data_IF_621168754751
#
_entry.id   IF_621168754751
#
_cell.length_a   1.000
_cell.length_b   1.000
_cell.length_c   1.000
_cell.angle_alpha   90.00
_cell.angle_beta   90.00
_cell.angle_gamma   90.00
#
_symmetry.space_group_name_H-M   'P 1'
#
loop_
_entity.id
_entity.type
_entity.pdbx_description
1 polymer ?
#
# COMPACT_ATOMS: atom_id res chain seq x y z
N UNK A 1 2.80 26.29 -16.15
CA UNK A 1 3.43 27.34 -15.24
C UNK A 1 1.87 28.22 -14.57
N UNK A 2 1.65 27.78 -13.34
CA UNK A 2 0.59 28.39 -12.67
C UNK A 2 1.65 29.97 -11.92
N UNK A 3 0.81 30.86 -12.63
CA UNK A 3 2.04 32.16 -12.96
C UNK A 3 1.95 32.75 -11.81
N UNK A 4 2.91 33.13 -10.84
CA UNK A 4 2.89 34.35 -9.91
C UNK A 4 2.67 35.65 -10.79
N UNK A 5 1.64 36.24 -10.42
CA UNK A 5 1.57 37.76 -10.86
C UNK A 5 2.85 38.53 -11.57
N UNK A 6 2.60 38.78 -12.89
CA UNK A 6 3.95 39.79 -13.39
C UNK A 6 4.13 40.84 -12.71
N UNK A 7 5.24 41.90 -12.68
CA UNK A 7 5.33 43.09 -12.06
C UNK A 7 4.60 43.81 -12.51
N UNK A 8 3.97 44.11 -13.75
CA UNK A 8 2.92 45.05 -14.36
C UNK A 8 1.34 44.46 -13.79
N UNK A 9 1.53 43.17 -13.74
CA UNK A 9 0.02 42.79 -12.71
C UNK A 9 0.10 43.80 -11.08
N UNK A 10 1.19 43.62 -10.72
CA UNK A 10 1.59 44.27 -9.21
C UNK A 10 1.56 45.67 -9.73
N UNK A 11 2.45 46.05 -10.69
CA UNK A 11 1.80 47.92 -10.44
C UNK A 11 0.20 48.24 -10.80
N UNK A 12 -0.14 47.72 -11.88
CA UNK A 12 -1.82 47.85 -11.96
C UNK A 12 -2.89 47.68 -10.99
N UNK A 13 -2.26 46.76 -10.05
CA UNK A 13 -3.16 46.50 -8.77
C UNK A 13 -2.55 47.60 -7.48
N UNK A 14 -1.54 48.20 -7.67
CA UNK A 14 -1.12 49.14 -6.76
C UNK A 14 -1.73 50.87 -7.24
N UNK A 15 -1.41 51.04 -8.50
CA UNK A 15 -2.27 52.03 -9.06
C UNK A 15 -3.75 52.21 -8.78
N UNK A 16 -4.10 50.87 -8.89
CA UNK A 16 -5.51 50.83 -8.52
C UNK A 16 -6.29 51.25 -7.20
N UNK A 17 -5.59 51.48 -6.16
CA UNK A 17 -5.47 51.66 -4.85
C UNK A 17 -6.22 53.01 -4.31
N UNK A 18 -5.86 53.84 -5.40
CA UNK A 18 -6.04 55.32 -5.45
C UNK A 18 -6.60 55.98 -6.32
N UNK A 19 -7.25 54.72 -7.37
CA UNK A 19 -8.55 55.60 -8.09
C UNK A 19 -9.76 56.09 -7.97
N UNK A 20 -10.13 57.72 -7.91
CA UNK A 20 -11.08 58.69 -7.42
C UNK A 20 -12.18 58.29 -7.99
N UNK A 21 -12.04 58.08 -9.52
CA UNK A 21 -13.15 57.35 -10.15
C UNK A 21 -13.92 56.13 -9.98
N UNK A 22 -13.49 54.88 -9.67
CA UNK A 22 -13.64 53.79 -9.22
C UNK A 22 -14.74 53.98 -8.11
N UNK A 23 -16.14 52.76 -8.67
CA UNK A 23 -17.28 52.66 -7.85
C UNK A 23 -16.92 51.41 -6.23
N UNK A 24 -15.71 51.00 -6.84
CA UNK A 24 -15.25 49.84 -5.76
C UNK A 24 -14.11 50.09 -4.80
N UNK A 25 -13.94 50.31 -4.03
CA UNK A 25 -12.38 49.97 -2.76
C UNK A 25 -11.51 48.82 -3.54
N UNK A 26 -10.43 49.37 -3.53
CA UNK A 26 -9.32 48.38 -4.48
C UNK A 26 -8.82 48.17 -3.27
N UNK A 27 -8.42 46.83 -2.35
CA UNK A 27 -7.68 46.53 -1.45
C UNK A 27 -6.47 45.56 -1.66
N UNK A 28 -5.06 45.61 -0.98
CA UNK A 28 -4.46 44.90 -1.17
C UNK A 28 -4.11 43.93 0.40
N UNK A 29 -4.29 42.75 0.49
CA UNK A 29 -4.71 42.29 1.55
C UNK A 29 -3.93 40.97 1.72
N UNK A 30 -4.00 40.26 2.77
CA UNK A 30 -3.65 38.65 2.79
C UNK A 30 -4.72 38.28 2.21
N UNK A 31 -4.91 36.78 2.17
CA UNK A 31 -5.62 35.93 1.60
C UNK A 31 -6.95 35.46 2.44
N UNK A 32 -6.11 35.13 3.81
CA UNK A 32 -7.24 35.46 4.88
C UNK A 32 -7.80 36.05 5.48
N UNK A 33 -7.92 37.57 5.07
CA UNK A 33 -9.02 39.25 5.68
C UNK A 33 -10.31 38.68 4.80
N UNK A 34 -10.10 38.09 4.09
CA UNK A 34 -11.51 37.91 2.88
C UNK A 34 -12.52 36.94 4.24
N UNK A 35 -12.01 35.67 4.99
CA UNK A 35 -12.60 35.36 5.73
C UNK A 35 -12.56 36.41 7.25
N UNK A 36 -12.47 36.83 7.72
CA UNK A 36 -12.18 37.91 8.58
C UNK A 36 -13.20 38.71 8.71
N UNK A 37 -13.51 38.95 7.14
CA UNK A 37 -14.64 39.89 7.06
C UNK A 37 -16.14 39.46 6.65
N UNK A 38 -15.90 38.24 6.26
CA UNK A 38 -17.47 37.21 6.54
C UNK A 38 -17.91 37.55 8.00
N UNK A 39 -18.71 38.54 8.67
CA UNK A 39 -19.58 38.46 9.60
C UNK A 39 -21.27 37.68 9.72
N UNK A 40 -21.37 37.46 11.20
CA UNK A 40 -22.29 36.55 11.46
C UNK A 40 -23.53 36.49 10.40
N UNK A 41 -24.06 37.78 10.21
CA UNK A 41 -24.94 38.05 8.63
C UNK A 41 -25.09 37.75 7.59
N UNK A 42 -23.71 37.88 7.41
CA UNK A 42 -23.29 36.97 6.06
C UNK A 42 -23.06 35.74 6.08
N UNK A 43 -22.67 35.20 7.55
CA UNK A 43 -22.30 33.65 7.28
C UNK A 43 -23.76 32.70 7.06
N UNK A 44 -25.05 33.88 7.73
CA UNK A 44 -26.47 32.86 7.57
C UNK A 44 -26.74 33.19 6.15
N UNK A 45 -26.56 33.52 5.64
CA UNK A 45 -26.90 33.85 4.14
C UNK A 45 -26.17 32.69 3.37
N UNK A 46 -25.18 32.68 3.45
CA UNK A 46 -24.33 31.49 2.61
C UNK A 46 -24.97 29.84 2.77
N UNK A 47 -24.75 29.21 1.32
CA UNK A 47 -25.42 28.04 0.92
C UNK A 47 -24.32 26.66 1.81
N UNK A 48 -25.12 25.68 2.48
CA UNK A 48 -24.64 24.75 2.86
C UNK A 48 -24.48 23.99 2.32
N UNK A 49 -23.17 22.77 2.08
CA UNK A 49 -23.17 22.00 1.41
C UNK A 49 -22.60 20.31 1.89
N UNK A 50 -23.37 19.62 1.45
CA UNK A 50 -23.06 17.92 2.40
C UNK A 50 -22.23 17.07 1.54
N UNK A 51 -21.65 16.18 1.33
CA UNK A 51 -20.92 15.38 0.68
C UNK A 51 -19.91 16.36 0.21
N UNK A 52 -19.04 15.08 -0.87
CA UNK A 52 -17.92 15.50 -1.72
C UNK A 52 -18.48 16.90 -2.34
N UNK A 53 -17.12 17.38 -2.83
CA UNK A 53 -17.45 18.85 -4.47
C UNK A 53 -16.80 17.92 -5.46
N UNK A 54 -17.40 16.93 -5.84
CA UNK A 54 -17.20 15.83 -7.03
C UNK A 54 -16.99 16.85 -7.84
N UNK A 55 -15.94 17.15 -8.81
CA UNK A 55 -16.15 17.26 -10.09
C UNK A 55 -16.50 16.76 -11.41
N UNK A 56 -17.56 16.88 -11.78
CA UNK A 56 -18.50 15.58 -12.68
C UNK A 56 -18.32 15.67 -14.36
N UNK A 57 -17.54 17.34 -14.48
CA UNK A 57 -18.01 17.68 -16.09
C UNK A 57 -16.59 17.97 -16.65
N UNK A 58 -15.14 17.91 -15.39
CA UNK A 58 -14.29 17.91 -15.61
C UNK A 58 -12.80 17.34 -15.15
N UNK A 59 -11.95 16.89 -15.75
CA UNK A 59 -10.68 15.98 -14.80
C UNK A 59 -10.94 14.39 -14.79
N UNK A 60 -12.47 13.82 -15.00
CA UNK A 60 -12.08 12.59 -14.69
C UNK A 60 -10.88 11.48 -16.01
N UNK A 61 -10.07 12.08 -16.63
CA UNK A 61 -9.29 11.74 -17.20
C UNK A 61 -7.74 11.57 -16.40
N UNK A 62 -7.65 12.16 -15.10
CA UNK A 62 -6.45 12.37 -14.38
C UNK A 62 -6.54 10.93 -13.32
N UNK A 63 -7.61 10.34 -13.26
CA UNK A 63 -7.66 8.99 -12.47
C UNK A 63 -6.99 7.80 -13.13
N UNK A 64 -7.30 7.60 -14.64
CA UNK A 64 -6.54 6.63 -15.56
C UNK A 64 -4.72 6.80 -16.22
N UNK A 65 -4.50 8.20 -16.54
CA UNK A 65 -3.54 8.57 -17.01
C UNK A 65 -2.50 8.40 -15.49
N UNK A 66 -1.24 8.08 -16.74
CA UNK A 66 0.34 7.63 -15.54
C UNK A 66 -0.05 7.21 -14.56
N UNK A 67 -1.09 5.75 -14.83
CA UNK A 67 -1.22 4.81 -13.67
C UNK A 67 -0.14 3.87 -13.24
N UNK A 68 1.31 3.86 -13.89
CA UNK A 68 2.04 3.14 -13.21
C UNK A 68 2.58 4.51 -12.11
N UNK A 69 2.59 5.45 -12.10
CA UNK A 69 3.03 6.95 -10.82
C UNK A 69 1.95 6.87 -10.15
N UNK A 70 0.98 6.39 -9.82
CA UNK A 70 -0.18 6.19 -8.76
C UNK A 70 -0.07 4.78 -8.62
N UNK A 71 0.38 3.84 -9.08
CA UNK A 71 0.59 2.28 -8.27
C UNK A 71 2.03 2.53 -7.72
N UNK A 72 3.13 3.51 -8.17
CA UNK A 72 4.53 3.77 -6.93
C UNK A 72 4.10 4.61 -6.10
N UNK A 73 3.19 5.51 -5.86
CA UNK A 73 2.64 6.58 -4.78
C UNK A 73 1.53 4.98 -3.76
N UNK A 74 1.26 4.29 -4.37
CA UNK A 74 0.63 3.60 -3.21
C UNK A 74 1.50 2.68 -2.35
N UNK A 75 2.27 2.16 -3.77
CA UNK A 75 3.08 1.55 -3.00
C UNK A 75 4.17 1.94 -1.78
N UNK A 76 4.67 2.90 -2.25
CA UNK A 76 5.38 3.73 -0.86
C UNK A 76 4.56 4.50 0.29
N UNK A 77 3.31 5.01 -0.23
CA UNK A 77 2.34 4.98 0.94
C UNK A 77 2.39 3.40 1.85
N UNK A 78 2.15 2.89 1.21
CA UNK A 78 1.77 1.29 2.31
C UNK A 78 3.46 0.95 2.87
N UNK A 79 4.71 1.22 2.54
CA UNK A 79 5.87 1.06 2.26
C UNK A 79 6.08 2.21 3.67
N UNK A 80 5.81 3.23 3.46
CA UNK A 80 6.02 4.28 4.87
C UNK A 80 5.77 4.54 6.06
N UNK A 81 4.11 3.51 5.88
CA UNK A 81 3.41 3.31 7.04
C UNK A 81 3.90 2.44 7.67
N UNK A 82 4.58 1.36 7.34
CA UNK A 82 5.35 -0.10 7.75
C UNK A 82 6.04 0.69 8.46
N UNK A 83 7.44 1.45 7.66
CA UNK A 83 8.40 1.95 7.76
C UNK A 83 8.58 2.40 8.95
N UNK A 84 7.76 3.74 9.12
CA UNK A 84 7.17 4.12 10.34
C UNK A 84 7.25 3.98 11.71
N UNK A 85 5.83 2.54 11.34
CA UNK A 85 5.64 2.00 12.45
C UNK A 85 6.65 1.21 13.27
N UNK A 86 7.18 0.43 12.20
CA UNK A 86 7.81 -0.77 12.83
C UNK A 86 9.67 0.23 13.37
N UNK A 87 9.99 1.50 12.59
CA UNK A 87 10.78 2.13 13.46
C UNK A 87 10.47 1.98 14.50
N UNK A 88 9.26 2.89 14.85
CA UNK A 88 8.36 3.33 16.20
C UNK A 88 8.91 2.35 17.70
N UNK A 89 8.22 0.75 16.65
CA UNK A 89 8.51 -0.26 17.19
C UNK A 89 9.98 -0.46 17.74
N UNK A 90 10.82 -0.81 16.69
CA UNK A 90 12.26 -1.05 17.49
C UNK A 90 12.59 0.14 18.04
N UNK A 91 12.64 1.56 18.11
CA UNK A 91 12.84 2.69 19.06
C UNK A 91 12.53 2.58 20.39
N UNK A 92 11.09 1.70 20.51
CA UNK A 92 10.80 1.78 21.75
C UNK A 92 11.13 0.54 22.59
N UNK A 93 11.33 -0.52 21.84
CA UNK A 93 11.81 -1.94 22.43
C UNK A 93 13.31 -1.94 23.13
N UNK A 94 13.74 -1.41 22.05
CA UNK A 94 15.48 -1.64 22.08
C UNK A 94 15.88 -0.12 22.19
N UNK A 95 15.24 0.91 22.46
CA UNK A 95 16.18 1.95 22.26
C UNK A 95 17.03 2.21 21.36
N UNK A 96 17.04 1.87 20.09
CA UNK A 96 17.62 2.02 18.75
C UNK A 96 16.81 3.37 18.50
N UNK A 97 18.03 4.33 17.45
CA UNK A 97 17.68 5.41 17.21
C UNK A 97 16.32 5.66 15.93
N UNK A 98 15.24 6.60 16.35
CA UNK A 98 14.88 6.22 15.04
C UNK A 98 14.49 7.24 14.02
N UNK A 99 14.59 6.54 12.96
CA UNK A 99 15.44 7.22 11.51
C UNK A 99 14.86 8.27 10.46
N UNK A 100 14.44 9.12 12.02
CA UNK A 100 13.73 10.60 11.06
C UNK A 100 13.95 11.40 9.95
N UNK A 101 15.03 11.70 9.94
CA UNK A 101 15.97 11.98 8.60
C UNK A 101 15.83 11.33 7.46
N UNK A 102 15.38 10.13 7.72
CA UNK A 102 15.57 9.65 6.55
C UNK A 102 14.14 9.01 5.97
N UNK A 103 13.33 8.83 6.94
CA UNK A 103 11.81 9.04 6.59
C UNK A 103 11.14 10.32 6.05
N UNK A 104 11.88 11.62 7.06
CA UNK A 104 11.03 12.92 6.26
C UNK A 104 12.11 13.19 4.75
N UNK A 105 13.15 12.90 4.58
CA UNK A 105 13.29 13.08 2.85
C UNK A 105 12.91 12.07 2.04
N UNK A 106 12.36 11.23 2.56
CA UNK A 106 11.45 9.85 1.55
C UNK A 106 9.97 10.51 1.40
N UNK A 107 9.64 10.65 2.75
CA UNK A 107 8.51 11.37 2.42
C UNK A 107 8.09 13.05 1.68
N UNK A 108 9.18 13.90 1.70
CA UNK A 108 9.32 14.99 0.98
C UNK A 108 9.29 14.79 -0.45
N UNK A 109 9.58 13.21 -1.33
CA UNK A 109 9.68 12.92 -2.31
C UNK A 109 8.63 12.54 -2.82
N UNK A 110 7.68 11.89 -2.11
CA UNK A 110 6.28 11.32 -1.88
C UNK A 110 5.19 12.22 -2.07
N UNK A 111 5.62 13.12 -1.62
CA UNK A 111 4.63 14.34 -0.83
C UNK A 111 5.13 15.51 -2.45
N UNK A 112 6.33 15.33 -2.72
CA UNK A 112 6.40 16.57 -4.32
C UNK A 112 5.71 15.50 -5.21
N UNK A 113 5.86 14.32 -5.40
CA UNK A 113 5.08 13.32 -6.56
C UNK A 113 3.29 13.71 -6.01
N UNK A 114 2.73 13.67 -4.95
CA UNK A 114 1.64 14.02 -4.99
C UNK A 114 0.99 15.25 -5.50
N UNK A 115 1.67 15.95 -6.07
CA UNK A 115 1.27 17.69 -6.35
C UNK A 115 0.01 17.29 -8.07
N UNK A 116 -0.66 18.04 -7.91
CA UNK A 116 -2.42 17.83 -8.53
C UNK A 116 -1.90 17.86 -10.26
N UNK A 117 -0.79 18.14 -10.43
CA UNK A 117 -0.28 17.75 -11.66
C UNK A 117 0.40 17.13 -11.88
N UNK A 118 0.92 16.28 -10.76
CA UNK A 118 1.96 15.22 -11.38
C UNK A 118 1.44 14.07 -10.82
N UNK A 119 0.80 14.15 -9.87
CA UNK A 119 0.36 12.26 -9.22
C UNK A 119 -1.23 12.13 -10.11
N UNK A 120 -1.59 13.13 -10.39
CA UNK A 120 -3.04 13.05 -11.75
C UNK A 120 -2.36 13.06 -13.13
N UNK A 121 -1.41 13.63 -13.59
CA UNK A 121 -0.37 12.31 -14.27
C UNK A 121 -0.91 14.16 -15.54
N UNK A 122 -1.21 15.35 -15.56
CA UNK A 122 -1.37 16.14 -16.50
C UNK A 122 0.03 16.59 -16.55
N UNK A 123 0.97 16.95 -16.17
CA UNK A 123 2.28 17.62 -16.19
C UNK A 123 3.15 17.20 -17.85
N UNK A 124 3.53 18.02 -18.26
CA UNK A 124 4.73 17.89 -19.65
C UNK A 124 5.21 16.73 -19.24
N UNK A 125 5.58 15.77 -20.45
CA UNK A 125 6.36 14.18 -20.31
C UNK A 125 7.46 14.49 -19.42
N UNK A 126 8.06 15.23 -19.62
CA UNK A 126 9.46 15.13 -18.73
C UNK A 126 9.48 15.23 -17.60
N UNK A 127 8.29 15.97 -16.75
CA UNK A 127 8.08 16.26 -15.13
C UNK A 127 8.18 14.50 -14.61
N UNK A 128 7.12 13.78 -15.56
CA UNK A 128 6.64 12.60 -15.28
C UNK A 128 7.74 11.60 -14.80
N UNK A 129 9.36 11.85 -15.34
CA UNK A 129 10.67 11.18 -15.37
C UNK A 129 11.31 11.69 -14.46
N UNK A 130 10.92 12.91 -13.29
CA UNK A 130 11.80 13.07 -12.06
C UNK A 130 10.69 12.50 -11.47
N UNK A 131 9.13 12.44 -11.23
CA UNK A 131 8.65 11.94 -10.27
C UNK A 131 8.74 10.43 -9.90
N UNK A 132 8.67 9.61 -11.66
CA UNK A 132 9.60 8.57 -11.17
C UNK A 132 10.82 7.95 -10.51
N UNK A 133 11.53 9.19 -10.60
CA UNK A 133 13.42 8.82 -10.37
C UNK A 133 12.90 9.15 -8.71
N UNK A 134 12.22 10.12 -8.36
CA UNK A 134 11.64 10.87 -6.69
C UNK A 134 10.63 9.40 -6.03
N UNK A 135 10.42 8.81 -6.68
CA UNK A 135 9.26 7.75 -6.08
C UNK A 135 10.02 6.21 -5.97
N UNK A 136 11.47 5.85 -6.97
CA UNK A 136 12.48 4.77 -6.72
C UNK A 136 13.01 5.47 -5.50
N UNK A 137 13.57 6.86 -4.99
CA UNK A 137 14.42 6.87 -4.32
C UNK A 137 13.56 6.87 -3.08
N UNK A 138 12.56 7.41 -2.88
CA UNK A 138 11.64 7.19 -1.75
C UNK A 138 11.42 5.76 -1.21
N UNK A 139 10.96 4.87 -2.09
CA UNK A 139 11.18 3.68 -1.69
C UNK A 139 12.24 2.69 -1.42
N UNK A 140 13.52 2.95 -1.66
CA UNK A 140 14.41 2.66 -1.13
C UNK A 140 14.91 3.20 0.91
N UNK A 141 14.24 4.55 0.23
CA UNK A 141 14.84 5.08 1.82
C UNK A 141 13.55 4.33 2.46
N UNK A 142 12.24 4.42 2.67
CA UNK A 142 11.41 3.44 3.36
C UNK A 142 12.04 2.21 3.46
N UNK A 143 12.24 1.22 2.15
CA UNK A 143 12.45 0.06 2.37
C UNK A 143 13.55 -0.59 3.08
N UNK A 144 14.78 0.42 3.28
CA UNK A 144 15.81 0.41 4.15
C UNK A 144 14.84 0.56 5.38
N UNK A 145 14.82 1.67 6.21
CA UNK A 145 14.40 2.10 7.16
C UNK A 145 13.43 1.07 7.79
N UNK A 146 12.39 0.14 6.87
CA UNK A 146 11.70 -0.64 7.30
C UNK A 146 12.43 -2.13 7.89
N UNK A 147 13.50 -2.57 6.15
CA UNK A 147 14.32 -3.47 7.21
C UNK A 147 15.15 -3.39 7.86
N UNK A 148 15.48 -2.32 8.48
CA UNK A 148 16.67 -2.21 9.35
C UNK A 148 15.48 -2.28 10.63
N UNK A 149 14.42 -1.43 10.70
CA UNK A 149 13.77 -1.81 12.00
C UNK A 149 13.47 -3.41 12.39
N UNK A 150 12.75 -4.11 11.41
CA UNK A 150 12.43 -5.31 11.46
C UNK A 150 13.77 -6.54 11.99
N UNK A 151 14.77 -5.85 11.38
CA UNK A 151 16.47 -6.66 11.76
C UNK A 151 16.55 -6.79 13.51
N UNK A 152 16.41 -5.04 13.63
CA UNK A 152 16.46 -4.70 15.21
C UNK A 152 15.22 -5.62 16.05
N UNK A 153 13.82 -5.70 15.25
CA UNK A 153 13.32 -6.37 16.16
C UNK A 153 13.38 -8.28 16.32
N UNK A 154 13.61 -8.24 15.14
CA UNK A 154 14.32 -9.97 14.93
C UNK A 154 14.77 -10.57 16.00
N UNK A 155 15.74 -9.62 16.48
CA UNK A 155 17.06 -10.02 17.00
C UNK A 155 16.59 -10.05 18.59
N UNK A 156 15.28 -9.89 18.69
CA UNK A 156 14.59 -9.79 20.43
C UNK A 156 14.11 -10.94 20.22
N UNK A 157 13.41 -11.32 19.41
CA UNK A 157 12.44 -12.60 19.07
C UNK A 157 13.10 -14.23 19.48
N UNK A 158 11.96 -14.69 20.22
CA UNK A 158 12.42 -16.60 20.64
C UNK A 158 12.92 -17.06 19.01
N UNK A 159 14.13 -17.54 18.52
CA UNK A 159 13.62 -18.04 17.19
C UNK A 159 14.40 -19.06 17.65
N UNK A 160 14.56 -20.10 19.11
CA UNK A 160 15.09 -21.03 18.91
C UNK A 160 13.93 -22.46 18.68
N UNK A 161 14.28 -23.16 17.01
CA UNK A 161 13.52 -23.59 16.20
C UNK A 161 14.14 -25.08 16.87
N UNK A 162 13.01 -25.97 16.23
CA UNK A 162 13.76 -27.63 15.67
C UNK A 162 14.54 -27.69 14.82
N UNK A 163 13.77 -27.11 13.97
CA UNK A 163 14.93 -26.93 12.35
C UNK A 163 15.18 -25.50 12.14
N UNK A 164 14.41 -24.99 11.05
CA UNK A 164 14.70 -23.47 10.69
C UNK A 164 13.60 -22.17 11.46
N UNK A 165 13.91 -21.17 12.06
CA UNK A 165 13.08 -20.34 12.38
C UNK A 165 12.50 -19.21 10.65
N UNK A 166 11.83 -19.08 10.79
CA UNK A 166 11.10 -18.10 9.76
C UNK A 166 9.77 -17.38 10.35
N UNK A 167 10.55 -15.90 10.17
CA UNK A 167 9.72 -14.58 10.95
C UNK A 167 9.21 -13.95 9.86
N UNK A 168 7.32 -14.10 9.73
CA UNK A 168 6.61 -13.87 9.29
C UNK A 168 5.58 -12.10 10.15
N UNK A 169 6.04 -11.14 9.03
CA UNK A 169 5.08 -9.82 9.05
C UNK A 169 4.17 -9.52 8.47
N UNK A 170 3.32 -8.80 9.63
CA UNK A 170 1.93 -8.81 9.26
C UNK A 170 1.86 -7.11 9.00
N UNK A 171 1.54 -6.41 7.96
CA UNK A 171 1.55 -4.97 7.81
C UNK A 171 0.69 -4.18 7.95
N UNK A 172 -0.35 -5.08 8.03
CA UNK A 172 -1.83 -4.25 7.81
C UNK A 172 -2.55 -4.38 9.82
N UNK A 173 -3.30 -3.47 9.78
CA UNK A 173 -4.25 -3.16 11.08
C UNK A 173 -5.30 -4.25 11.78
N UNK A 174 -4.63 -5.35 11.29
CA UNK A 174 -5.97 -6.48 11.12
C UNK A 174 -5.44 -8.14 11.13
N UNK A 175 -6.15 -8.77 11.95
CA UNK A 175 -5.01 -9.93 12.42
C UNK A 175 -5.59 -11.16 11.04
N UNK A 176 -4.24 -11.73 10.73
CA UNK A 176 -4.39 -12.05 9.02
C UNK A 176 -3.89 -13.53 8.98
N UNK A 177 -4.52 -14.38 8.21
CA UNK A 177 -4.62 -15.28 7.72
C UNK A 177 -4.44 -15.47 6.41
N UNK A 178 -3.16 -15.77 5.88
CA UNK A 178 -2.54 -15.74 4.44
C UNK A 178 -1.61 -16.93 4.18
N UNK A 179 -1.33 -17.06 2.97
CA UNK A 179 -0.55 -18.01 1.87
C UNK A 179 0.83 -17.35 1.89
N UNK A 180 2.07 -17.35 3.16
CA UNK A 180 3.13 -17.07 3.13
C UNK A 180 3.87 -17.91 2.05
N UNK A 181 4.65 -17.43 0.92
CA UNK A 181 5.56 -17.79 0.18
C UNK A 181 7.27 -17.60 0.61
N UNK A 182 7.79 -18.46 1.06
CA UNK A 182 9.40 -18.81 1.50
C UNK A 182 10.31 -19.44 0.90
N UNK A 183 12.12 -18.86 0.58
CA UNK A 183 12.62 -19.15 0.45
C UNK A 183 13.70 -20.04 1.32
N UNK A 184 14.46 -20.72 1.56
CA UNK A 184 15.61 -21.37 2.38
C UNK A 184 16.66 -22.12 1.81
N UNK A 185 17.40 -21.54 1.81
CA UNK A 185 18.85 -22.85 1.60
C UNK A 185 19.58 -23.39 2.30
N UNK A 186 19.57 -24.74 1.55
CA UNK A 186 19.87 -26.05 2.33
C UNK A 186 21.52 -26.52 1.71
N UNK A 187 22.47 -27.26 2.65
CA UNK A 187 23.18 -27.55 2.14
C UNK A 187 22.94 -28.95 0.65
N UNK A 188 22.06 -29.43 1.81
CA UNK A 188 21.39 -30.51 0.69
C UNK A 188 20.22 -30.61 1.06
N UNK A 189 18.84 -30.67 -0.20
CA UNK A 189 17.77 -30.16 -0.32
C UNK A 189 16.87 -31.42 0.71
N UNK A 190 15.90 -30.87 1.26
CA UNK A 190 15.42 -32.29 2.20
C UNK A 190 14.15 -32.25 1.06
N UNK A 191 13.49 -33.77 1.44
CA UNK A 191 12.65 -34.71 0.37
C UNK A 191 10.96 -33.63 0.32
N UNK A 192 10.87 -33.16 1.81
CA UNK A 192 9.75 -32.49 2.20
C UNK A 192 10.36 -31.52 3.33
N UNK A 193 9.66 -30.59 3.76
CA UNK A 193 9.29 -29.88 4.59
C UNK A 193 7.97 -29.78 5.43
N UNK A 194 7.39 -29.46 6.82
CA UNK A 194 6.61 -29.22 7.74
C UNK A 194 7.04 -27.97 8.15
N UNK A 195 5.97 -27.37 8.79
CA UNK A 195 5.76 -25.72 9.22
C UNK A 195 4.94 -25.90 10.64
N UNK A 196 5.75 -25.31 11.36
CA UNK A 196 4.95 -25.11 13.20
C UNK A 196 4.78 -24.14 12.98
N UNK A 197 3.97 -23.03 14.21
CA UNK A 197 3.70 -21.89 14.70
C UNK A 197 4.01 -22.35 16.39
N UNK A 198 4.38 -21.17 16.59
CA UNK A 198 5.24 -20.51 18.25
C UNK A 198 4.54 -21.44 19.24
N UNK A 199 2.81 -22.22 18.80
CA UNK A 199 2.77 -23.51 20.24
C UNK A 199 3.52 -24.39 19.86
N UNK A 200 3.82 -24.83 18.45
CA UNK A 200 4.59 -26.23 18.08
C UNK A 200 3.39 -27.23 17.00
N UNK A 201 2.20 -26.22 17.31
CA UNK A 201 1.23 -26.51 16.33
C UNK A 201 1.52 -27.05 14.65
N UNK A 202 1.28 -27.85 13.53
CA UNK A 202 1.75 -28.16 12.55
C UNK A 202 0.68 -27.24 11.85
N UNK A 203 1.10 -26.45 10.76
CA UNK A 203 0.31 -25.62 9.70
C UNK A 203 0.43 -26.02 8.60
N UNK A 204 -0.09 -26.10 7.15
CA UNK A 204 -0.37 -26.55 6.40
C UNK A 204 0.90 -25.58 5.49
N UNK A 205 1.29 -26.87 4.48
CA UNK A 205 2.45 -26.55 3.90
C UNK A 205 2.94 -27.15 2.56
N UNK A 206 3.10 -26.65 1.89
CA UNK A 206 3.54 -27.08 0.22
C UNK A 206 5.05 -27.01 0.07
N UNK A 207 5.84 -27.66 -0.52
CA UNK A 207 7.02 -27.42 -1.63
C UNK A 207 6.67 -26.61 -2.44
N UNK A 208 6.69 -25.51 -3.31
CA UNK A 208 6.47 -25.48 -4.37
C UNK A 208 7.46 -25.56 -5.72
N UNK A 209 8.95 -25.37 -5.50
CA UNK A 209 10.08 -25.28 -6.11
C UNK A 209 11.32 -25.86 -5.23
N UNK A 210 12.34 -26.68 -6.20
CA UNK A 210 13.33 -26.61 -6.00
C UNK A 210 14.47 -26.01 -6.67
N UNK A 211 15.35 -25.37 -6.54
CA UNK A 211 15.88 -25.14 -7.63
C UNK A 211 17.58 -25.08 -7.11
N UNK A 212 18.40 -25.45 -7.23
CA UNK A 212 19.83 -25.68 -7.03
C UNK A 212 19.57 -26.10 -5.54
N UNK A 213 20.49 -24.93 -4.61
CA UNK A 213 20.15 -25.84 -2.97
C UNK A 213 19.17 -24.61 -2.41
N UNK A 214 18.01 -24.18 -3.13
CA UNK A 214 17.13 -23.16 -2.79
C UNK A 214 16.01 -23.95 -2.60
N UNK A 215 14.87 -23.87 -1.85
CA UNK A 215 13.71 -24.83 -1.41
C UNK A 215 12.50 -23.69 -1.44
N UNK A 216 11.87 -23.49 -2.41
CA UNK A 216 10.60 -22.09 -2.10
C UNK A 216 9.59 -23.61 -1.68
N UNK A 217 8.58 -22.64 -0.72
CA UNK A 217 7.59 -23.32 -0.02
C UNK A 217 6.95 -22.13 0.32
N UNK A 218 5.27 -22.93 0.47
CA UNK A 218 4.14 -21.85 0.93
C UNK A 218 3.66 -22.50 1.95
N UNK A 219 3.12 -21.97 3.25
CA UNK A 219 2.44 -21.90 4.19
C UNK A 219 1.15 -21.17 4.23
N UNK A 220 0.30 -21.84 5.01
CA UNK A 220 -0.94 -20.89 6.09
C UNK A 220 -0.49 -20.48 7.23
N UNK A 221 0.01 -18.67 7.56
CA UNK A 221 0.81 -17.95 8.29
C UNK A 221 -0.48 -17.19 9.37
N UNK A 222 -0.69 -17.55 10.45
CA UNK A 222 -1.30 -16.85 11.12
C UNK A 222 -1.07 -15.71 11.97
N UNK A 223 -1.25 -14.27 11.68
CA UNK A 223 -0.08 -13.39 12.43
C UNK A 223 -0.89 -12.50 12.46
N UNK A 224 -0.71 -11.55 13.98
CA UNK A 224 -1.37 -10.35 14.88
C UNK A 224 -1.51 -9.15 13.44
N UNK A 225 -2.60 -8.37 14.25
CA UNK A 225 -2.14 -6.90 13.53
C UNK A 225 -1.01 -6.05 13.80
N UNK A 226 -0.75 -5.82 12.77
CA UNK A 226 0.86 -5.02 12.70
C UNK A 226 1.81 -5.88 13.53
N UNK A 227 1.87 -7.44 13.29
CA UNK A 227 2.67 -7.90 14.37
C UNK A 227 3.31 -8.91 13.23
N UNK A 228 4.36 -9.47 14.47
CA UNK A 228 5.13 -10.57 13.71
C UNK A 228 4.86 -12.21 14.49
N UNK A 229 4.95 -13.22 13.98
CA UNK A 229 5.12 -14.20 14.23
C UNK A 229 6.48 -14.96 14.12
N UNK A 230 6.66 -15.96 14.86
CA UNK A 230 7.87 -17.30 14.52
C UNK A 230 7.38 -17.92 14.12
N UNK A 231 8.08 -18.67 12.62
CA UNK A 231 7.33 -20.88 12.38
C UNK A 231 8.82 -21.86 12.19
N UNK A 232 8.35 -22.54 12.96
CA UNK A 232 9.66 -23.46 12.87
C UNK A 232 9.34 -24.62 11.41
N UNK A 233 10.45 -24.17 10.51
CA UNK A 233 10.70 -25.06 9.53
C UNK A 233 11.45 -26.16 9.62
N UNK A 234 10.88 -27.20 9.68
CA UNK A 234 11.49 -29.02 9.66
C UNK A 234 11.48 -29.60 8.40
N UNK A 235 12.15 -30.43 8.23
CA UNK A 235 13.00 -30.89 7.62
C UNK A 235 11.99 -32.67 7.85
N UNK A 236 11.81 -32.97 6.83
CA UNK A 236 10.97 -34.89 6.33
C UNK A 236 11.15 -35.31 5.51
N UNK A 237 10.81 -37.01 5.29
CA UNK A 237 10.68 -37.46 4.51
C UNK A 237 9.50 -38.18 4.38
N UNK A 238 8.27 -37.45 5.15
CA UNK A 238 7.39 -37.97 5.03
C UNK A 238 6.05 -37.26 3.61
N UNK A 239 5.56 -37.68 3.13
CA UNK A 239 5.23 -37.38 2.61
C UNK A 239 3.74 -36.43 2.34
N UNK A 240 3.57 -35.34 1.96
CA UNK A 240 2.43 -33.99 2.59
C UNK A 240 1.23 -34.72 2.45
N UNK A 241 0.20 -34.92 3.33
CA UNK A 241 -0.61 -35.09 3.48
C UNK A 241 -1.40 -34.85 2.75
N UNK A 242 -2.53 -35.77 1.94
CA UNK A 242 -3.67 -35.06 1.32
C UNK A 242 -5.20 -34.14 1.91
N UNK A 243 -4.80 -33.27 1.47
CA UNK A 243 -6.15 -32.50 1.89
C UNK A 243 -7.23 -32.79 1.18
N UNK A 244 -8.47 -32.39 1.29
CA UNK A 244 -9.55 -32.46 0.50
C UNK A 244 -10.26 -31.15 0.78
N UNK A 245 -9.70 -29.69 1.61
CA UNK A 245 -10.29 -28.53 1.46
C UNK A 245 -10.15 -27.85 0.44
N UNK A 246 -9.29 -27.88 -0.78
CA UNK A 246 -9.14 -27.27 -1.69
C UNK A 246 -9.13 -28.36 -2.92
N UNK A 247 -10.05 -27.95 -4.12
CA UNK A 247 -9.83 -29.15 -5.12
C UNK A 247 -9.76 -28.05 -6.52
N UNK A 248 -8.79 -28.43 -7.23
CA UNK A 248 -8.99 -27.71 -8.49
C UNK A 248 -8.65 -28.99 -9.67
N UNK A 249 -9.50 -28.59 -10.71
CA UNK A 249 -9.27 -29.18 -11.85
C UNK A 249 -8.89 -28.42 -13.42
N UNK A 250 -8.73 -28.31 -14.40
CA UNK A 250 -8.61 -27.80 -15.15
C UNK A 250 -9.51 -26.58 -15.65
N UNK A 251 -10.34 -26.58 -15.49
CA UNK A 251 -11.48 -25.35 -15.48
C UNK A 251 -11.92 -24.53 -13.87
N UNK A 252 -11.61 -25.47 -12.85
CA UNK A 252 -12.43 -24.81 -11.73
C UNK A 252 -11.84 -24.81 -10.27
N UNK A 253 -11.73 -24.04 -9.43
CA UNK A 253 -11.23 -24.56 -8.44
C UNK A 253 -12.31 -24.07 -7.36
N UNK A 254 -12.09 -24.81 -6.15
CA UNK A 254 -13.66 -25.31 -5.18
C UNK A 254 -12.88 -24.99 -3.76
N UNK A 255 -13.20 -24.46 -3.05
CA UNK A 255 -12.75 -24.55 -1.73
C UNK A 255 -14.38 -24.69 -0.62
N UNK A 256 -14.39 -24.46 0.78
CA UNK A 256 -15.37 -24.22 1.17
C UNK A 256 -16.63 -23.42 1.34
N UNK A 257 -15.75 -21.85 0.71
CA UNK A 257 -16.33 -21.07 0.91
C UNK A 257 -16.80 -20.84 -1.16
N UNK A 258 -16.32 -20.81 -1.65
CA UNK A 258 -16.14 -20.58 -3.02
C UNK A 258 -16.37 -21.55 -4.15
N UNK A 259 -16.82 -21.94 -5.53
CA UNK A 259 -16.70 -22.69 -6.52
C UNK A 259 -16.57 -21.64 -7.52
N UNK A 260 -15.25 -21.69 -8.11
CA UNK A 260 -15.09 -20.18 -9.52
C UNK A 260 -14.84 -21.48 -10.68
N UNK A 261 -15.43 -21.49 -11.90
CA UNK A 261 -15.10 -21.95 -13.05
C UNK A 261 -14.69 -20.87 -13.96
N UNK A 262 -13.79 -21.14 -14.63
CA UNK A 262 -13.09 -20.15 -15.84
C UNK A 262 -14.04 -21.08 -17.51
N UNK A 263 -14.38 -20.47 -18.04
CA UNK A 263 -14.48 -20.89 -19.71
C UNK A 263 -12.95 -21.35 -20.48
N UNK A 264 -13.26 -21.97 -21.76
CA UNK A 264 -12.53 -22.27 -22.30
C UNK A 264 -11.57 -20.93 -22.89
N UNK A 265 -12.29 -19.68 -23.02
CA UNK A 265 -11.43 -18.66 -23.72
C UNK A 265 -11.18 -18.03 -22.84
N UNK A 266 -10.86 -18.58 -20.90
CA UNK A 266 -10.41 -17.47 -19.82
C UNK A 266 -11.18 -16.94 -19.34
N UNK A 267 -12.12 -16.69 -19.50
CA UNK A 267 -13.41 -15.77 -18.81
C UNK A 267 -13.61 -16.60 -17.70
N UNK A 268 -14.11 -15.66 -16.68
CA UNK A 268 -14.95 -16.71 -15.43
C UNK A 268 -16.73 -16.62 -15.29
N UNK A 269 -16.80 -17.66 -15.54
CA UNK A 269 -18.16 -18.09 -15.72
C UNK A 269 -18.95 -17.99 -14.74
N UNK A 270 -18.33 -18.70 -13.63
CA UNK A 270 -19.11 -18.91 -12.29
C UNK A 270 -18.78 -18.22 -11.34
N UNK A 271 -19.06 -17.73 -10.37
CA UNK A 271 -18.64 -17.49 -8.61
C UNK A 271 -19.86 -18.22 -7.85
N UNK A 272 -19.98 -19.21 -7.43
CA UNK A 272 -20.58 -19.29 -6.94
C UNK A 272 -20.64 -20.26 -5.44
N UNK A 273 -21.04 -18.82 -4.86
CA UNK A 273 -21.06 -18.80 -3.13
C UNK A 273 -21.83 -19.67 -2.40
N UNK A 274 -21.09 -20.59 -1.90
CA UNK A 274 -21.59 -21.83 -0.72
C UNK A 274 -22.10 -21.16 0.49
N UNK A 275 -22.00 -20.00 1.43
CA UNK A 275 -22.77 -19.97 2.22
C UNK A 275 -23.89 -18.96 1.79
N UNK A 276 -23.79 -17.98 0.95
CA UNK A 276 -25.09 -17.57 0.02
C UNK A 276 -25.81 -18.31 -0.24
N UNK A 277 -25.25 -19.37 -0.66
CA UNK A 277 -26.18 -20.44 -2.20
C UNK A 277 -26.48 -20.06 -3.26
N UNK A 278 -25.43 -18.89 -3.55
CA UNK A 278 -25.90 -17.34 -4.71
C UNK A 278 -24.76 -18.19 -5.82
N UNK A 279 -25.18 -17.72 -7.02
CA UNK A 279 -24.24 -17.54 -8.14
C UNK A 279 -24.35 -15.71 -8.19
N UNK A 280 -22.71 -15.45 -7.83
CA UNK A 280 -22.75 -13.81 -8.11
C UNK A 280 -22.17 -13.23 -9.17
N UNK A 281 -21.92 -13.81 -10.48
CA UNK A 281 -22.13 -13.54 -12.24
C UNK A 281 -23.69 -13.37 -12.37
N UNK A 282 -24.12 -12.19 -12.85
CA UNK A 282 -25.15 -12.22 -13.95
C UNK A 282 -24.50 -13.06 -15.17
N UNK A 283 -23.58 -12.86 -15.52
CA UNK A 283 -23.14 -13.39 -17.15
C UNK A 283 -21.43 -13.56 -16.73
N UNK A 284 -20.73 -14.09 -17.53
CA UNK A 284 -19.31 -14.54 -17.57
C UNK A 284 -18.77 -13.08 -17.74
N UNK A 285 -17.49 -12.97 -16.68
CA UNK A 285 -17.27 -12.01 -16.58
C UNK A 285 -15.07 -11.83 -17.63
N UNK A 286 -15.24 -11.27 -18.30
CA UNK A 286 -13.67 -11.17 -19.13
C UNK A 286 -13.35 -9.99 -18.41
N UNK A 287 -12.29 -10.31 -17.70
CA UNK A 287 -10.71 -9.45 -17.38
C UNK A 287 -9.64 -9.10 -18.36
#
# INVERSE_FOLDING_TARGET
>A
KGGAPRETDVRHAVESLDNPDSKFQVVLSSSDQMYKDITPGIREKLPVYSGDLLLIEHSAGSLTSQAYLKRMNRKNENLAQSAEQMSSVASYLTQSEYPQTKLNNSWELVLGSQMHDILPGTSIPVANNYAYNDEFIAENGFSESLKNALSIISSQLNTKAQGRAVIVYNPVAADRDDVVTAELEYPALPDNIKVFDANGKEVPSQVVSKNGNKLTFIFLAQVPSVGMAVFDVRETNAKPAKSNKLKATANSIENEYYKVLVGDNGDITSIYDKNLKKELLQKPASL
#
